data_IF_228245151406
#
_entry.id   IF_228245151406
#
_cell.length_a   1.000
_cell.length_b   1.000
_cell.length_c   1.000
_cell.angle_alpha   90.00
_cell.angle_beta   90.00
_cell.angle_gamma   90.00
#
_symmetry.space_group_name_H-M   'P 1'
#
loop_
_entity.id
_entity.type
_entity.pdbx_description
1 polymer ?
#
# COMPACT_ATOMS: atom_id res chain seq x y z
N UNK A 1 21.72 20.04 11.25
CA UNK A 1 21.25 20.00 9.86
C UNK A 1 19.65 19.90 10.32
N UNK A 2 18.87 19.95 9.88
CA UNK A 2 17.48 20.15 10.05
C UNK A 2 17.18 19.25 8.39
N UNK A 3 17.15 18.12 8.30
CA UNK A 3 16.94 17.16 7.49
C UNK A 3 15.65 17.30 6.63
N UNK A 4 16.09 17.83 5.36
CA UNK A 4 14.62 18.20 4.43
C UNK A 4 13.38 17.39 4.35
N UNK A 5 12.81 17.80 4.92
CA UNK A 5 11.28 16.54 4.78
C UNK A 5 11.55 16.55 3.42
N UNK A 6 11.01 15.12 4.08
CA UNK A 6 11.17 14.00 2.87
C UNK A 6 10.61 13.77 1.45
N UNK A 7 11.04 13.94 0.26
CA UNK A 7 10.50 14.09 -0.96
C UNK A 7 8.46 13.58 -1.15
N UNK A 8 9.07 12.40 -0.91
CA UNK A 8 7.86 11.44 -0.85
C UNK A 8 7.35 11.51 0.15
N UNK A 9 7.54 11.79 1.56
CA UNK A 9 6.45 12.16 2.40
C UNK A 9 5.89 13.01 2.02
N UNK A 10 6.35 14.23 1.32
CA UNK A 10 5.33 15.50 0.96
C UNK A 10 4.38 15.09 0.12
N UNK A 11 5.20 13.94 -1.22
CA UNK A 11 4.10 13.83 -1.88
C UNK A 11 2.91 13.51 -1.33
N UNK A 12 2.99 12.33 -0.20
CA UNK A 12 2.06 11.77 0.65
C UNK A 12 0.77 12.13 0.59
N UNK A 13 1.37 13.19 1.98
CA UNK A 13 0.88 14.13 2.61
C UNK A 13 0.02 15.18 1.71
N UNK A 14 0.34 15.18 1.17
CA UNK A 14 -0.10 16.80 -0.35
C UNK A 14 -1.16 15.72 -1.06
N UNK A 15 -1.08 14.62 -1.21
CA UNK A 15 -2.32 13.77 -1.82
C UNK A 15 -3.31 13.63 -0.87
N UNK A 16 -3.07 13.53 0.58
CA UNK A 16 -4.07 13.20 1.69
C UNK A 16 -4.93 14.51 1.75
N UNK A 17 -4.39 15.69 2.13
CA UNK A 17 -5.13 16.74 2.23
C UNK A 17 -5.87 17.25 1.33
N UNK A 18 -5.39 16.40 -0.41
CA UNK A 18 -6.39 17.32 -1.38
C UNK A 18 -8.02 15.99 -1.71
N UNK A 19 -7.81 15.25 -1.07
CA UNK A 19 -8.68 13.92 -1.23
C UNK A 19 -9.15 13.42 -0.39
N UNK A 20 -10.58 12.91 -0.31
CA UNK A 20 -11.56 12.46 0.87
C UNK A 20 -11.11 11.52 1.17
N UNK A 21 -10.63 11.09 2.17
CA UNK A 21 -10.26 9.60 3.03
C UNK A 21 -10.88 8.24 2.42
N UNK A 22 -12.86 8.50 2.23
CA UNK A 22 -13.44 7.27 2.17
C UNK A 22 -12.91 7.24 0.76
N UNK A 23 -13.12 7.74 -0.33
CA UNK A 23 -12.57 7.55 -1.28
C UNK A 23 -11.17 6.43 -1.84
N UNK A 24 -10.27 7.03 -0.91
CA UNK A 24 -9.01 6.16 -0.93
C UNK A 24 -9.36 4.79 -0.29
N UNK A 25 -10.03 4.73 0.68
CA UNK A 25 -9.88 3.15 1.10
C UNK A 25 -10.90 2.61 -0.48
N UNK A 26 -11.97 2.95 -0.56
CA UNK A 26 -12.61 2.00 -1.41
C UNK A 26 -11.70 1.35 -2.61
N UNK A 27 -11.44 2.75 -3.58
CA UNK A 27 -10.35 2.78 -4.86
C UNK A 27 -9.41 2.35 -4.40
N UNK A 28 -8.57 1.80 -2.97
CA UNK A 28 -7.13 1.27 -3.02
C UNK A 28 -7.99 -0.54 -3.13
N UNK A 29 -8.96 -1.28 -2.66
CA UNK A 29 -9.64 -2.35 -2.39
C UNK A 29 -9.24 -2.71 -4.23
N UNK A 30 -10.15 -2.04 -4.95
CA UNK A 30 -10.58 -2.43 -6.14
C UNK A 30 -9.07 -2.37 -7.10
N UNK A 31 -8.45 -1.47 -7.36
CA UNK A 31 -7.40 -1.34 -7.44
C UNK A 31 -6.16 -2.30 -7.33
N UNK A 32 -6.27 -2.99 -6.17
CA UNK A 32 -5.14 -4.20 -5.99
C UNK A 32 -5.88 -6.00 -7.00
N UNK A 33 -7.31 -5.93 -6.82
CA UNK A 33 -7.78 -6.86 -7.41
C UNK A 33 -8.39 -6.84 -8.87
N UNK A 34 -7.60 -5.70 -9.55
CA UNK A 34 -7.94 -5.43 -11.02
C UNK A 34 -7.62 -6.84 -11.89
N UNK A 35 -8.78 -7.61 -12.29
CA UNK A 35 -8.54 -8.80 -13.18
C UNK A 35 -7.52 -8.68 -14.09
N UNK A 36 -6.89 -7.50 -14.63
CA UNK A 36 -5.95 -7.84 -15.94
C UNK A 36 -4.61 -8.02 -15.61
N UNK A 37 -4.56 -8.37 -14.13
CA UNK A 37 -3.06 -8.32 -13.11
C UNK A 37 -2.45 -9.62 -13.03
N UNK A 38 -4.16 -10.60 -12.48
CA UNK A 38 -3.80 -11.77 -12.10
C UNK A 38 -4.97 -12.69 -12.92
N UNK A 39 -4.40 -14.23 -12.67
CA UNK A 39 -5.08 -15.46 -13.10
C UNK A 39 -6.47 -15.04 -12.40
N UNK A 40 -7.34 -16.31 -12.85
CA UNK A 40 -8.81 -16.62 -12.70
C UNK A 40 -8.55 -17.12 -11.01
N UNK A 41 -7.42 -17.42 -11.26
CA UNK A 41 -7.74 -18.64 -10.16
C UNK A 41 -7.02 -18.01 -8.70
N UNK A 42 -5.83 -17.09 -9.07
CA UNK A 42 -5.84 -16.35 -8.51
C UNK A 42 -6.01 -15.29 -7.69
N UNK A 43 -7.24 -14.86 -8.66
CA UNK A 43 -8.65 -13.77 -8.08
C UNK A 43 -9.36 -14.48 -7.05
N UNK A 44 -9.40 -15.70 -7.45
CA UNK A 44 -10.40 -16.41 -6.69
C UNK A 44 -10.07 -16.55 -5.26
N UNK A 45 -8.72 -16.97 -5.13
CA UNK A 45 -7.92 -17.04 -3.74
C UNK A 45 -7.72 -15.56 -3.12
N UNK A 46 -7.48 -14.57 -3.54
CA UNK A 46 -7.48 -13.36 -3.16
C UNK A 46 -9.07 -12.92 -2.66
N UNK A 47 -9.96 -12.99 -3.27
CA UNK A 47 -11.45 -13.07 -2.74
C UNK A 47 -11.77 -13.44 -1.59
N UNK A 48 -11.52 -14.93 -1.82
CA UNK A 48 -11.80 -16.23 -0.68
C UNK A 48 -11.04 -15.83 0.67
N UNK A 49 -9.85 -15.24 0.65
CA UNK A 49 -9.04 -14.68 2.09
C UNK A 49 -9.30 -13.46 2.32
N UNK A 50 -10.00 -12.45 1.55
CA UNK A 50 -10.40 -11.10 1.97
C UNK A 50 -11.93 -11.29 2.54
N UNK A 51 -12.49 -12.20 1.78
CA UNK A 51 -13.90 -12.51 2.81
C UNK A 51 -13.96 -13.24 4.06
N UNK A 52 -12.85 -14.23 4.03
CA UNK A 52 -12.62 -14.83 5.16
C UNK A 52 -11.85 -13.41 6.47
N UNK A 53 -11.30 -12.85 5.98
CA UNK A 53 -10.71 -11.75 6.92
C UNK A 53 -11.57 -11.19 7.45
N UNK A 54 -12.62 -10.35 6.40
CA UNK A 54 -13.62 -9.40 6.47
C UNK A 54 -14.54 -10.03 7.85
N UNK A 55 -15.10 -11.64 7.48
CA UNK A 55 -15.78 -12.40 8.52
C UNK A 55 -15.30 -12.52 10.20
N UNK A 56 -14.29 -11.93 10.23
CA UNK A 56 -13.18 -12.10 11.49
C UNK A 56 -12.36 -10.73 12.19
N UNK A 57 -13.38 -9.40 11.26
CA UNK A 57 -12.65 -8.61 11.57
C UNK A 57 -11.16 -8.45 11.64
N UNK A 58 -10.38 -8.75 10.37
CA UNK A 58 -8.85 -9.07 10.52
C UNK A 58 -8.43 -8.34 9.25
N UNK A 59 -8.86 -7.15 8.83
CA UNK A 59 -8.60 -6.73 7.65
C UNK A 59 -7.28 -6.00 7.54
N UNK A 60 -7.23 -5.40 8.71
CA UNK A 60 -6.10 -4.04 9.27
C UNK A 60 -4.86 -4.16 8.52
N UNK A 61 -4.28 -4.98 8.56
CA UNK A 61 -2.98 -5.65 7.75
C UNK A 61 -2.92 -5.33 6.12
N UNK A 62 -4.16 -5.87 5.78
CA UNK A 62 -4.22 -6.16 4.40
C UNK A 62 -4.56 -4.26 3.90
N UNK A 63 -5.48 -3.76 4.61
CA UNK A 63 -6.05 -2.85 3.80
C UNK A 63 -5.04 -1.14 4.34
N UNK A 64 -4.06 -1.43 4.91
CA UNK A 64 -2.66 -1.19 5.57
C UNK A 64 -1.73 -1.07 4.05
N UNK A 65 -1.78 -2.71 3.63
CA UNK A 65 -1.16 -2.78 2.19
C UNK A 65 -1.64 -2.32 1.48
N UNK A 66 -2.90 -1.81 1.04
CA UNK A 66 -3.92 -1.95 -0.03
C UNK A 66 -3.96 0.15 0.11
N UNK A 67 -4.06 0.22 0.93
CA UNK A 67 -3.91 2.24 0.94
C UNK A 67 -2.42 2.64 0.55
N UNK A 68 -1.87 1.62 1.26
CA UNK A 68 -0.40 2.29 1.28
C UNK A 68 0.47 1.86 -0.62
N UNK A 69 -0.39 0.70 -1.18
CA UNK A 69 -0.22 0.26 -2.51
C UNK A 69 -0.91 1.75 -3.22
N UNK A 70 -2.42 2.07 -2.96
CA UNK A 70 -2.64 3.04 -3.58
C UNK A 70 -2.08 4.37 -3.18
N UNK A 71 -1.54 4.59 -2.56
CA UNK A 71 -1.20 5.75 -2.32
C UNK A 71 0.16 6.37 -3.19
N UNK A 72 1.36 5.27 -3.23
CA UNK A 72 2.23 5.27 -3.81
C UNK A 72 1.56 4.83 -5.51
N UNK A 73 0.99 4.09 -6.27
CA UNK A 73 0.36 4.03 -7.60
C UNK A 73 -0.35 6.06 -7.99
N UNK A 74 -0.58 6.53 -6.73
CA UNK A 74 -1.06 7.87 -7.03
C UNK A 74 0.05 8.93 -7.54
N UNK A 75 0.95 8.89 -6.36
CA UNK A 75 2.69 9.45 -6.65
C UNK A 75 3.26 9.36 -7.58
N UNK A 76 3.51 8.13 -8.39
CA UNK A 76 3.62 7.67 -9.47
C UNK A 76 3.21 7.80 -10.57
N UNK A 77 1.96 8.16 -10.39
CA UNK A 77 1.17 8.42 -11.70
C UNK A 77 0.99 9.97 -11.88
N UNK A 78 1.27 10.86 -11.01
CA UNK A 78 1.56 12.07 -10.21
C UNK A 78 2.45 12.98 -10.89
N UNK A 79 3.40 12.13 -11.10
CA UNK A 79 4.82 12.64 -11.10
C UNK A 79 5.34 13.54 -10.46
N UNK A 80 5.24 13.09 -9.21
CA UNK A 80 5.11 13.96 -8.16
C UNK A 80 6.67 13.68 -7.14
N UNK A 81 7.45 12.40 -7.82
CA UNK A 81 8.54 11.62 -7.27
C UNK A 81 9.76 12.13 -8.60
N UNK A 82 10.97 12.06 -8.76
CA UNK A 82 11.78 12.47 -9.98
C UNK A 82 13.11 11.40 -8.92
N UNK A 83 13.85 10.74 -9.99
CA UNK A 83 15.48 10.76 -10.01
C UNK A 83 15.27 9.25 -9.61
N UNK A 84 16.09 9.00 -8.45
CA UNK A 84 16.23 7.84 -7.30
C UNK A 84 15.47 7.67 -6.81
N UNK A 85 14.69 8.83 -6.12
CA UNK A 85 13.56 8.73 -5.14
C UNK A 85 12.49 8.01 -5.72
N UNK A 86 11.80 8.20 -7.73
CA UNK A 86 11.24 7.11 -8.11
C UNK A 86 11.55 5.78 -8.77
N UNK A 87 12.82 5.50 -8.64
CA UNK A 87 13.47 4.31 -8.51
C UNK A 87 13.19 3.54 -7.65
N UNK A 88 13.16 4.07 -6.45
CA UNK A 88 12.75 3.66 -4.86
C UNK A 88 11.22 3.76 -4.63
N UNK A 89 10.38 4.51 -5.14
CA UNK A 89 9.40 4.46 -5.11
C UNK A 89 8.37 3.28 -5.90
N UNK A 90 9.24 2.92 -7.21
CA UNK A 90 8.63 2.33 -7.93
C UNK A 90 8.58 0.52 -7.07
N UNK A 91 10.25 0.30 -6.41
CA UNK A 91 10.69 -0.95 -6.32
C UNK A 91 9.67 -0.94 -5.01
N UNK A 92 9.59 -0.11 -3.93
CA UNK A 92 8.65 -0.31 -3.09
C UNK A 92 7.19 -0.77 -3.19
N UNK A 93 6.60 0.44 -4.56
CA UNK A 93 5.52 0.07 -4.94
C UNK A 93 5.42 -1.54 -5.09
N UNK A 94 6.27 -2.12 -6.11
CA UNK A 94 5.81 -3.51 -6.57
C UNK A 94 6.40 -4.90 -5.19
N UNK A 95 7.45 -4.64 -4.54
CA UNK A 95 7.42 -5.50 -3.51
C UNK A 95 6.58 -5.32 -2.44
N UNK A 96 5.64 -4.39 -2.02
CA UNK A 96 4.57 -4.40 -1.25
C UNK A 96 3.49 -4.98 -1.92
N UNK A 97 3.17 -4.66 -3.53
CA UNK A 97 2.38 -5.09 -4.02
C UNK A 97 1.69 -7.15 -3.86
N UNK A 98 3.51 -7.48 -4.33
CA UNK A 98 3.73 -9.06 -4.00
C UNK A 98 3.72 -9.49 -2.56
N UNK A 99 4.33 -8.85 -1.66
CA UNK A 99 3.54 -8.95 -0.48
C UNK A 99 2.64 -9.55 -0.09
N UNK A 100 1.77 -8.12 -0.42
CA UNK A 100 -0.13 -8.20 -0.37
C UNK A 100 -0.58 -9.45 -0.81
N UNK A 101 -0.34 -9.92 -2.48
CA UNK A 101 -0.95 -11.11 -3.33
C UNK A 101 -0.45 -12.04 -2.44
N UNK A 102 0.67 -12.33 -2.20
CA UNK A 102 1.31 -14.04 -1.72
C UNK A 102 0.58 -14.13 -0.63
N UNK A 103 0.43 -12.99 0.38
CA UNK A 103 -0.31 -13.50 1.54
C UNK A 103 -2.17 -13.50 1.27
N UNK A 104 -2.46 -12.90 -0.29
CA UNK A 104 -3.97 -13.01 -0.28
C UNK A 104 -3.69 -14.58 -0.86
N UNK A 105 -2.96 -15.08 -1.85
CA UNK A 105 -2.80 -16.06 -2.49
C UNK A 105 -2.76 -17.42 -1.32
N UNK A 106 -2.34 -16.93 0.14
CA UNK A 106 -1.71 -17.79 0.77
C UNK A 106 -0.60 -18.84 0.68
N UNK A 107 0.02 -17.80 0.14
CA UNK A 107 1.63 -18.08 0.03
C UNK A 107 2.81 -17.99 1.29
N UNK A 108 2.43 -17.01 1.78
CA UNK A 108 2.69 -16.22 2.89
C UNK A 108 1.59 -16.54 4.51
N UNK A 109 2.06 -16.14 5.43
CA UNK A 109 1.24 -16.33 6.95
C UNK A 109 1.16 -14.48 7.12
N UNK A 110 0.62 -14.19 7.96
CA UNK A 110 0.53 -12.76 8.61
C UNK A 110 2.02 -12.33 9.30
N UNK A 111 2.96 -12.69 9.86
CA UNK A 111 4.04 -12.22 10.17
C UNK A 111 4.80 -12.09 9.08
N UNK A 112 5.20 -12.79 8.05
CA UNK A 112 5.89 -12.65 6.75
C UNK A 112 5.25 -11.65 5.95
N UNK A 113 4.26 -11.25 6.22
CA UNK A 113 3.51 -10.06 5.43
C UNK A 113 4.29 -8.64 5.82
N UNK A 114 3.53 -8.78 7.53
CA UNK A 114 4.30 -7.82 8.59
C UNK A 114 5.28 -7.52 7.74
N UNK A 115 6.17 -8.49 8.33
CA UNK A 115 7.65 -8.14 7.97
C UNK A 115 8.28 -7.60 6.79
N UNK A 116 7.61 -8.08 5.49
CA UNK A 116 7.58 -7.16 4.05
C UNK A 116 7.51 -6.06 3.78
N UNK A 117 6.16 -6.02 4.66
CA UNK A 117 5.58 -4.23 4.46
C UNK A 117 6.62 -3.27 5.43
N UNK A 118 6.75 -3.62 6.50
CA UNK A 118 7.89 -2.90 7.62
C UNK A 118 9.20 -2.99 6.64
N UNK A 119 9.35 -3.24 6.10
CA UNK A 119 10.50 -3.52 5.15
C UNK A 119 10.33 -2.74 4.01
N UNK A 120 9.21 -2.52 3.45
CA UNK A 120 9.03 -1.74 2.31
C UNK A 120 8.64 -0.27 2.71
N UNK A 121 8.19 -0.36 3.66
CA UNK A 121 7.94 0.92 4.55
C UNK A 121 8.92 1.85 4.92
N UNK A 122 10.26 1.13 5.89
CA UNK A 122 11.51 1.19 5.90
C UNK A 122 12.19 1.71 4.78
N UNK A 123 11.83 1.30 3.80
CA UNK A 123 12.97 1.94 2.25
C UNK A 123 12.26 2.97 2.06
N UNK A 124 11.70 3.43 2.06
CA UNK A 124 11.18 4.80 1.71
C UNK A 124 11.59 6.16 3.10
N UNK A 125 12.10 5.67 3.73
CA UNK A 125 12.78 6.76 4.73
C UNK A 125 11.39 8.33 5.29
N UNK A 126 10.28 7.54 5.19
CA UNK A 126 9.15 8.35 5.42
C UNK A 126 8.89 9.26 7.16
N UNK A 127 8.52 10.01 6.33
CA UNK A 127 8.16 11.02 8.27
C UNK A 127 6.91 10.54 8.85
N UNK A 128 7.14 10.40 10.68
CA UNK A 128 6.24 9.92 10.75
C UNK A 128 4.76 10.53 10.54
N UNK A 129 4.55 11.59 10.16
CA UNK A 129 3.46 12.31 9.70
C UNK A 129 3.07 11.18 9.08
N UNK A 130 3.51 10.78 7.88
CA UNK A 130 3.11 10.49 6.62
C UNK A 130 2.76 8.85 6.79
N UNK A 131 3.11 8.39 7.81
CA UNK A 131 3.13 6.58 8.10
C UNK A 131 1.65 6.83 9.07
N UNK A 132 1.78 8.33 9.76
CA UNK A 132 0.20 8.03 10.29
C UNK A 132 -0.89 8.34 9.88
N UNK A 133 -0.68 8.98 8.87
CA UNK A 133 -1.64 9.39 7.84
C UNK A 133 -2.46 7.89 6.67
N UNK A 134 -1.28 7.20 6.67
CA UNK A 134 -1.55 5.93 5.69
C UNK A 134 -2.23 5.34 6.62
N UNK A 135 -1.88 4.80 8.04
CA UNK A 135 -2.08 4.12 9.11
C UNK A 135 -4.06 4.42 9.40
N UNK A 136 -4.38 5.79 9.85
CA UNK A 136 -5.16 6.43 9.62
C UNK A 136 -6.56 5.81 9.33
N UNK A 137 -6.15 5.51 7.90
CA UNK A 137 -7.17 5.25 6.54
C UNK A 137 -6.75 3.57 6.44
N UNK A 138 -6.42 2.90 7.20
CA UNK A 138 -6.58 1.26 7.45
C UNK A 138 -7.27 0.53 8.08
N UNK A 139 -7.87 1.37 8.53
CA UNK A 139 -8.56 0.91 9.71
C UNK A 139 -10.11 1.10 9.48
#
# INVERSE_FOLDING_TARGET
MVKDVDCISKAILNYFDNNISEHINREAKEFILEKDSLSKYDLMRCNYKIKKLENRNQLDIVNFGFVYLYTLSKILNSNLVFGEDLVTVKKVFFETRDAVLDYLKMSIDEEALRDKLDLALSSLGLSSEAIDKIKALSI
#
